data_IF_874974005320
#
_entry.id   IF_874974005320
#
_cell.length_a   1.000
_cell.length_b   1.000
_cell.length_c   1.000
_cell.angle_alpha   90.00
_cell.angle_beta   90.00
_cell.angle_gamma   90.00
#
_symmetry.space_group_name_H-M   'P 1'
#
loop_
_entity.id
_entity.type
_entity.pdbx_description
1 polymer ?
#
# COMPACT_ATOMS: atom_id res chain seq x y z
N UNK A 1 3.38 -3.18 -5.57
CA UNK A 1 3.87 -1.87 -6.53
C UNK A 1 4.35 -2.57 -7.71
N UNK A 2 3.96 -1.26 -9.26
CA UNK A 2 4.09 -2.17 -10.69
C UNK A 2 4.69 -1.02 -11.28
N UNK A 3 5.37 -0.99 -12.24
CA UNK A 3 5.98 -0.09 -13.10
C UNK A 3 4.77 0.20 -14.13
N UNK A 4 4.42 1.29 -14.96
CA UNK A 4 3.75 1.56 -16.14
C UNK A 4 3.43 0.20 -16.99
N UNK A 5 4.73 -0.37 -17.53
CA UNK A 5 4.62 -1.49 -18.60
C UNK A 5 4.10 -2.91 -17.73
N UNK A 6 3.76 -2.95 -16.75
CA UNK A 6 3.35 -4.03 -15.54
C UNK A 6 4.38 -4.44 -14.88
N UNK A 7 5.74 -4.41 -14.81
CA UNK A 7 6.67 -4.80 -14.32
C UNK A 7 6.29 -5.14 -12.78
N UNK A 8 6.07 -5.79 -11.99
CA UNK A 8 6.37 -6.17 -11.06
C UNK A 8 7.46 -5.74 -10.27
N UNK A 9 7.31 -4.77 -9.39
CA UNK A 9 8.44 -4.84 -8.22
C UNK A 9 8.79 -4.86 -6.69
N UNK A 10 7.56 -5.17 -6.39
CA UNK A 10 7.26 -5.28 -4.65
C UNK A 10 5.30 -5.41 -4.27
N UNK A 11 4.62 -6.33 -3.99
CA UNK A 11 4.00 -6.85 -3.58
C UNK A 11 3.54 -8.04 -2.20
N UNK A 12 2.95 -6.93 -1.22
CA UNK A 12 2.46 -7.78 -0.03
C UNK A 12 1.47 -8.70 -0.59
N UNK A 13 1.09 -8.87 -1.24
CA UNK A 13 0.06 -10.02 -1.41
C UNK A 13 0.68 -11.22 -2.06
N UNK A 14 1.26 -11.13 -2.62
CA UNK A 14 2.35 -12.19 -2.83
C UNK A 14 3.05 -12.95 -1.76
N UNK A 15 3.88 -12.05 -0.68
CA UNK A 15 4.44 -12.18 0.33
C UNK A 15 2.89 -12.54 1.50
N UNK A 16 1.99 -12.54 1.34
CA UNK A 16 0.84 -12.33 2.54
C UNK A 16 1.32 -12.14 3.35
N UNK A 17 1.83 -11.10 3.77
CA UNK A 17 2.39 -10.03 4.80
C UNK A 17 2.45 -8.70 4.67
N UNK A 18 1.37 -8.13 5.07
CA UNK A 18 0.87 -6.28 5.40
C UNK A 18 2.24 -5.39 5.44
N UNK A 19 2.10 -4.44 4.65
CA UNK A 19 2.99 -3.48 5.23
C UNK A 19 2.15 -2.43 6.63
N UNK A 20 3.04 -2.30 7.45
CA UNK A 20 2.34 -1.59 8.54
C UNK A 20 3.26 -0.29 8.49
N UNK A 21 2.71 0.23 8.40
CA UNK A 21 3.65 1.89 8.96
C UNK A 21 2.58 3.29 9.29
N UNK A 22 2.87 4.20 9.99
CA UNK A 22 2.25 5.43 10.37
C UNK A 22 2.25 6.37 8.94
N UNK A 23 0.95 6.22 8.81
CA UNK A 23 0.44 7.45 7.97
C UNK A 23 0.92 8.45 8.30
N UNK A 24 0.74 9.71 7.21
CA UNK A 24 1.05 10.94 7.12
C UNK A 24 2.21 11.45 8.18
N UNK A 25 3.49 10.69 8.42
CA UNK A 25 4.38 10.69 9.11
C UNK A 25 5.77 11.10 8.20
N UNK A 26 5.71 10.37 7.30
CA UNK A 26 6.78 10.74 5.95
C UNK A 26 7.66 9.25 5.97
N UNK A 27 7.29 8.29 6.62
CA UNK A 27 7.89 7.26 6.55
C UNK A 27 7.75 6.26 5.14
N UNK A 28 6.95 7.00 4.43
CA UNK A 28 6.39 6.08 3.52
C UNK A 28 6.79 7.04 2.22
N UNK A 29 6.64 6.84 0.70
CA UNK A 29 6.68 7.64 -0.12
C UNK A 29 5.28 8.66 -0.40
N UNK A 30 5.32 9.80 -0.36
CA UNK A 30 4.47 11.01 -0.12
C UNK A 30 3.23 10.94 -1.22
N UNK A 31 3.04 10.07 -2.35
CA UNK A 31 2.10 9.37 -2.94
C UNK A 31 1.24 8.44 -2.23
N UNK A 32 1.71 7.43 -1.25
CA UNK A 32 1.04 6.66 -0.09
C UNK A 32 0.33 7.95 0.82
N UNK A 33 1.59 8.38 1.67
CA UNK A 33 0.64 9.61 2.66
C UNK A 33 -0.02 10.47 2.14
N UNK A 34 -0.37 10.73 0.68
CA UNK A 34 -1.12 11.36 0.57
C UNK A 34 -2.98 10.43 0.07
N UNK A 35 -2.34 9.35 -0.77
CA UNK A 35 -3.60 8.35 -1.42
C UNK A 35 -4.25 7.81 -0.77
N UNK A 36 -3.33 7.52 0.63
CA UNK A 36 -3.86 6.67 1.56
C UNK A 36 -5.25 7.30 2.53
N UNK A 37 -5.32 8.42 2.64
CA UNK A 37 -5.60 9.38 3.82
C UNK A 37 -7.11 9.44 3.38
N UNK A 38 -8.04 9.24 4.64
CA UNK A 38 -9.21 8.97 4.50
C UNK A 38 -9.60 7.61 4.20
N UNK A 39 -9.08 6.65 3.40
CA UNK A 39 -9.72 5.38 3.41
C UNK A 39 -10.14 4.46 4.60
N UNK A 40 -11.03 3.65 4.40
CA UNK A 40 -11.85 2.94 5.61
C UNK A 40 -11.41 1.66 5.49
N UNK A 41 -11.20 1.02 6.36
CA UNK A 41 -11.20 -0.75 6.69
C UNK A 41 -11.16 -0.63 6.11
N UNK A 42 -11.01 -2.58 5.09
CA UNK A 42 -10.93 -3.22 4.05
C UNK A 42 -11.57 -2.14 2.87
N UNK A 43 -11.50 -0.56 2.61
CA UNK A 43 -11.01 -0.21 1.30
C UNK A 43 -10.25 -1.09 0.39
N UNK A 44 -10.58 -0.61 -0.73
CA UNK A 44 -9.37 -1.07 -1.78
C UNK A 44 -9.56 0.21 -2.96
N UNK A 45 -7.98 0.38 -3.11
CA UNK A 45 -7.84 1.71 -3.50
C UNK A 45 -6.63 1.48 -4.70
N UNK A 46 -6.57 2.34 -6.11
CA UNK A 46 -5.69 2.33 -7.14
C UNK A 46 -5.07 3.51 -7.17
N UNK A 47 -3.90 3.50 -6.67
CA UNK A 47 -3.30 4.71 -6.96
C UNK A 47 -1.48 4.94 -8.18
N UNK A 48 -1.95 6.04 -8.61
CA UNK A 48 -1.05 6.05 -9.75
C UNK A 48 -0.27 7.40 -9.29
N UNK A 49 0.99 6.91 -9.07
CA UNK A 49 1.97 7.84 -8.29
C UNK A 49 3.14 8.31 -9.27
N UNK A 50 3.23 9.27 -9.54
CA UNK A 50 4.34 10.08 -10.77
C UNK A 50 5.91 9.87 -9.69
N UNK A 51 6.98 10.13 -10.15
CA UNK A 51 8.32 9.91 -9.54
C UNK A 51 8.05 11.18 -8.04
N UNK A 52 7.77 12.37 -8.84
CA UNK A 52 7.76 13.55 -7.62
C UNK A 52 7.30 13.38 -6.52
N UNK A 53 5.99 12.16 -6.26
CA UNK A 53 5.87 11.50 -4.90
C UNK A 53 5.78 10.07 -4.84
N UNK A 54 6.81 9.45 -5.55
CA UNK A 54 7.50 8.38 -5.48
C UNK A 54 8.84 8.39 -5.21
N UNK A 55 10.01 8.25 -6.06
CA UNK A 55 11.02 7.87 -6.01
C UNK A 55 11.98 8.69 -6.44
N UNK A 56 11.64 9.97 -7.17
CA UNK A 56 11.64 10.82 -8.46
C UNK A 56 12.97 10.51 -9.33
N UNK A 57 13.59 11.51 -9.66
CA UNK A 57 15.00 11.09 -10.76
C UNK A 57 15.65 10.31 -10.47
N UNK A 58 15.85 10.13 -9.23
CA UNK A 58 17.12 8.71 -8.58
C UNK A 58 16.38 7.40 -8.78
N UNK A 59 15.25 7.57 -8.78
CA UNK A 59 14.33 5.89 -8.42
C UNK A 59 15.02 5.64 -7.23
N UNK A 60 14.83 3.95 -7.19
CA UNK A 60 15.17 3.17 -6.42
C UNK A 60 16.14 1.44 -6.90
N UNK A 61 17.30 1.99 -7.51
CA UNK A 61 17.85 0.82 -7.93
C UNK A 61 18.26 -0.59 -7.21
N UNK A 62 17.88 -1.95 -8.32
CA UNK A 62 17.64 -1.74 -9.43
C UNK A 62 16.25 -2.39 -9.83
N UNK A 63 15.66 -2.07 -9.09
CA UNK A 63 13.73 -2.32 -9.29
C UNK A 63 13.12 -1.30 -9.83
N UNK A 64 13.41 0.31 -9.25
CA UNK A 64 12.52 1.86 -9.86
C UNK A 64 13.54 2.44 -10.63
N UNK A 65 13.80 2.35 -11.74
CA UNK A 65 14.22 3.37 -12.26
C UNK A 65 13.72 4.99 -11.99
N UNK A 66 15.09 5.98 -12.50
CA UNK A 66 14.59 7.18 -11.56
C UNK A 66 13.31 7.54 -13.17
N UNK A 67 12.89 8.97 -12.31
CA UNK A 67 11.24 9.31 -13.09
C UNK A 67 9.83 8.30 -13.18
N UNK A 68 10.60 7.34 -12.81
CA UNK A 68 9.61 5.81 -12.88
C UNK A 68 8.09 6.60 -12.26
N UNK A 69 7.14 6.45 -13.02
CA UNK A 69 5.33 6.34 -12.55
C UNK A 69 5.58 5.28 -11.77
N UNK A 70 4.84 4.92 -10.37
CA UNK A 70 4.19 3.93 -10.19
C UNK A 70 2.67 3.46 -9.92
N UNK A 71 2.22 2.40 -10.18
CA UNK A 71 1.04 2.20 -9.65
C UNK A 71 1.05 0.84 -8.57
N UNK A 72 0.53 1.07 -7.47
CA UNK A 72 -0.29 0.42 -6.58
C UNK A 72 -1.72 0.24 -6.57
N UNK A 73 -1.65 -1.17 -6.57
CA UNK A 73 -3.29 -1.45 -5.79
C UNK A 73 -3.05 -2.02 -4.10
N UNK A 74 -4.04 -1.06 -3.97
CA UNK A 74 -3.68 -1.72 -1.94
C UNK A 74 -5.41 -1.42 -1.32
N UNK A 75 -4.89 -2.44 -0.36
CA UNK A 75 -6.11 -2.57 0.79
C UNK A 75 -5.81 -2.19 2.04
N UNK A 76 -6.39 -1.61 2.76
CA UNK A 76 -6.76 -1.30 4.13
C UNK A 76 -6.78 -2.21 5.03
N UNK A 77 -5.68 -3.16 5.65
CA UNK A 77 -6.44 -3.77 6.48
C UNK A 77 -6.53 -4.21 7.91
N UNK A 78 -6.41 -3.07 8.63
CA UNK A 78 -6.29 -2.84 9.57
C UNK A 78 -5.86 -1.46 10.04
N UNK A 79 -6.30 -0.47 11.03
CA UNK A 79 -5.89 1.01 11.78
C UNK A 79 -5.98 0.57 13.30
N UNK A 80 -4.39 0.65 13.65
CA UNK A 80 -4.28 0.74 15.32
C UNK A 80 -4.38 -0.90 15.76
N UNK A 81 -3.92 -1.83 14.44
CA UNK A 81 -4.29 -3.45 14.89
C UNK A 81 -5.73 -3.59 14.94
N UNK A 82 -6.60 -3.05 14.48
CA UNK A 82 -7.83 -3.11 14.52
C UNK A 82 -8.64 -2.92 12.75
N UNK A 83 -8.94 -4.67 12.95
CA UNK A 83 -9.47 -5.05 11.36
C UNK A 83 -10.69 -4.64 10.72
N UNK A 84 -11.63 -4.44 9.84
CA UNK A 84 -12.75 -3.96 9.16
C UNK A 84 -14.12 -5.23 10.38
N UNK A 85 -14.48 -4.68 10.96
CA UNK A 85 -15.85 -5.46 11.33
C UNK A 85 -16.84 -5.94 10.16
N UNK A 86 -16.27 -6.08 9.42
CA UNK A 86 -17.30 -6.53 7.88
C UNK A 86 -17.09 -8.02 7.93
N UNK A 87 -16.39 -9.08 8.87
CA UNK A 87 -16.01 -10.55 8.38
C UNK A 87 -16.85 -11.19 9.74
N UNK A 88 -17.98 -11.27 10.09
CA UNK A 88 -18.35 -12.19 11.07
C UNK A 88 -18.52 -13.73 10.11
N UNK A 89 -17.12 -14.20 11.07
CA UNK A 89 -17.39 -15.73 10.92
C UNK A 89 -17.20 -15.85 12.32
N UNK A 90 -18.71 -15.81 12.69
CA UNK A 90 -18.72 -16.46 14.10
C UNK A 90 -18.23 -17.85 14.09
N UNK A 91 -16.88 -18.83 14.67
CA UNK A 91 -16.76 -19.58 15.81
C UNK A 91 -16.95 -19.30 16.76
N UNK A 92 -17.71 -19.23 17.53
CA UNK A 92 -17.52 -19.89 18.88
C UNK A 92 -16.62 -21.43 19.13
N UNK A 93 -15.97 -20.99 19.87
CA UNK A 93 -16.34 -21.91 21.10
C UNK A 93 -15.50 -21.23 22.33
N UNK A 94 -16.19 -20.43 23.77
CA UNK A 94 -15.71 -20.39 24.86
C UNK A 94 -15.48 -21.88 25.42
N UNK A 95 -14.48 -22.38 25.98
CA UNK A 95 -14.10 -22.74 27.24
C UNK A 95 -12.93 -23.03 27.52
#
# INVERSE_FOLDING_TARGET
GKLTDGTVFDSSFERGDPIEFELGSGQVIKGWDQGLLGMCVGEKRKLKIPAKLGYGDHGSPPKIPGGATLVFDTELVAVNGKPSSGGDNTSEDEL
#
